data_IF_961760214590
#
_entry.id   IF_961760214590
#
_cell.length_a   1.000
_cell.length_b   1.000
_cell.length_c   1.000
_cell.angle_alpha   90.00
_cell.angle_beta   90.00
_cell.angle_gamma   90.00
#
_symmetry.space_group_name_H-M   'P 1'
#
loop_
_entity.id
_entity.type
_entity.pdbx_description
1 polymer ?
#
# COMPACT_ATOMS: atom_id res chain seq x y z
N UNK A 1 20.94 0.33 -21.45
CA UNK A 1 20.90 -0.51 -22.03
C UNK A 1 19.92 -1.80 -21.56
N UNK A 2 18.42 -1.44 -22.68
CA UNK A 2 17.45 -2.64 -22.37
C UNK A 2 17.97 -4.04 -22.36
N UNK A 3 18.75 -4.18 -23.42
CA UNK A 3 19.23 -6.21 -23.12
C UNK A 3 19.66 -6.12 -22.13
N UNK A 4 20.85 -5.11 -21.37
CA UNK A 4 21.64 -5.43 -19.88
C UNK A 4 20.38 -5.76 -18.33
N UNK A 5 19.57 -4.71 -19.08
CA UNK A 5 17.81 -4.61 -17.49
C UNK A 5 17.37 -5.93 -17.88
N UNK A 6 17.08 -6.13 -19.11
CA UNK A 6 15.93 -7.82 -19.11
C UNK A 6 17.23 -8.85 -18.97
N UNK A 7 18.50 -8.76 -19.19
CA UNK A 7 19.27 -9.63 -18.58
C UNK A 7 19.54 -10.07 -16.85
N UNK A 8 19.73 -8.87 -16.42
CA UNK A 8 19.60 -9.08 -14.52
C UNK A 8 18.12 -9.22 -14.10
N UNK A 9 17.08 -8.47 -15.00
CA UNK A 9 15.78 -9.19 -14.47
C UNK A 9 15.18 -10.52 -14.18
N UNK A 10 15.39 -11.30 -15.39
CA UNK A 10 15.71 -12.21 -15.81
C UNK A 10 16.26 -13.12 -15.05
N UNK A 11 17.69 -13.02 -15.25
CA UNK A 11 18.50 -13.83 -14.00
C UNK A 11 18.25 -13.98 -12.62
N UNK A 12 17.88 -12.72 -12.01
CA UNK A 12 17.48 -12.66 -11.04
C UNK A 12 15.96 -13.69 -10.32
N UNK A 13 14.96 -13.52 -11.28
CA UNK A 13 13.94 -14.30 -11.56
C UNK A 13 14.45 -15.85 -11.65
N UNK A 14 15.17 -16.44 -12.09
CA UNK A 14 15.26 -17.46 -12.42
C UNK A 14 16.46 -18.02 -11.25
N UNK A 15 16.83 -17.24 -10.59
CA UNK A 15 17.83 -17.82 -9.45
C UNK A 15 17.05 -17.56 -7.95
N UNK A 16 16.07 -16.83 -8.00
CA UNK A 16 14.99 -16.91 -6.93
C UNK A 16 13.87 -18.13 -7.04
N UNK A 17 13.90 -18.39 -8.72
CA UNK A 17 12.64 -19.79 -8.98
C UNK A 17 13.60 -21.38 -8.55
N UNK A 18 14.98 -20.76 -8.74
CA UNK A 18 15.66 -21.64 -8.42
C UNK A 18 16.14 -22.48 -6.67
N UNK A 19 15.99 -21.04 -6.20
CA UNK A 19 15.93 -21.64 -4.88
C UNK A 19 14.30 -22.42 -4.13
N UNK A 20 13.15 -21.37 -4.69
CA UNK A 20 12.12 -21.87 -4.78
C UNK A 20 11.80 -23.20 -5.22
N UNK A 21 12.34 -23.73 -6.07
CA UNK A 21 12.61 -25.22 -6.19
C UNK A 21 13.66 -26.22 -5.53
N UNK A 22 14.54 -25.71 -5.29
CA UNK A 22 15.26 -26.55 -3.76
C UNK A 22 14.52 -26.63 -2.55
N UNK A 23 13.77 -25.51 -2.39
CA UNK A 23 12.96 -25.77 -1.06
C UNK A 23 12.11 -26.70 -0.92
N UNK A 24 10.99 -26.71 -2.34
CA UNK A 24 9.65 -27.44 -2.44
C UNK A 24 10.41 -28.93 -2.35
N UNK A 25 11.46 -28.89 -2.64
CA UNK A 25 12.00 -30.70 -3.65
C UNK A 25 12.33 -31.15 -2.39
N UNK A 26 13.03 -30.39 -1.39
CA UNK A 26 13.91 -31.03 -0.23
C UNK A 26 13.31 -30.87 1.04
N UNK A 27 12.14 -29.84 1.27
CA UNK A 27 11.67 -29.90 2.27
C UNK A 27 10.10 -30.69 2.29
N UNK A 28 9.54 -31.63 2.82
CA UNK A 28 8.20 -32.28 2.96
C UNK A 28 7.55 -31.28 3.72
N UNK A 29 6.49 -31.32 2.85
CA UNK A 29 4.82 -30.09 3.39
C UNK A 29 5.79 -28.83 3.44
N UNK A 30 6.79 -28.08 3.11
CA UNK A 30 6.86 -27.27 2.53
C UNK A 30 5.29 -26.05 2.11
N UNK A 31 5.46 -25.19 2.54
CA UNK A 31 4.20 -24.40 1.30
C UNK A 31 4.86 -22.59 1.02
N UNK A 32 5.00 -22.46 0.02
CA UNK A 32 4.92 -21.45 -0.94
C UNK A 32 3.88 -20.30 -0.46
N UNK A 33 3.94 -18.89 -0.04
CA UNK A 33 2.88 -18.15 -0.04
C UNK A 33 3.13 -17.47 -1.19
N UNK A 34 4.18 -16.44 -1.20
CA UNK A 34 4.29 -15.55 -2.16
C UNK A 34 5.96 -15.73 -2.67
N UNK A 35 6.00 -15.18 -3.99
CA UNK A 35 7.16 -14.88 -4.48
C UNK A 35 7.12 -13.47 -5.20
N UNK A 36 8.04 -12.58 -4.83
CA UNK A 36 8.00 -11.35 -5.81
C UNK A 36 9.15 -11.08 -6.18
N UNK A 37 10.01 -9.74 -6.76
CA UNK A 37 11.53 -9.50 -7.57
C UNK A 37 12.90 -9.84 -6.64
N UNK A 38 12.57 -10.12 -5.32
CA UNK A 38 13.91 -10.27 -4.31
C UNK A 38 13.72 -10.97 -3.26
N UNK A 39 12.36 -11.75 -3.76
CA UNK A 39 12.29 -12.76 -2.06
C UNK A 39 11.17 -13.82 -2.06
N UNK A 40 11.71 -14.92 -2.04
CA UNK A 40 10.22 -16.12 -1.43
C UNK A 40 10.22 -15.96 -0.28
N UNK A 41 8.53 -16.26 -0.28
CA UNK A 41 7.69 -16.20 1.33
C UNK A 41 7.24 -17.82 1.56
N UNK A 42 8.03 -18.54 2.51
CA UNK A 42 7.29 -19.77 3.01
C UNK A 42 7.24 -20.19 4.36
N UNK A 43 6.14 -21.51 4.16
CA UNK A 43 6.09 -21.70 5.43
C UNK A 43 7.05 -23.29 5.59
N UNK A 44 7.53 -23.11 6.76
CA UNK A 44 8.75 -24.33 6.44
C UNK A 44 8.10 -25.22 8.34
N UNK A 45 8.03 -26.24 8.12
CA UNK A 45 7.51 -26.66 9.33
C UNK A 45 9.15 -26.68 10.44
N UNK A 46 9.10 -26.83 11.71
CA UNK A 46 10.07 -26.61 12.37
C UNK A 46 11.09 -27.48 12.52
N UNK A 47 10.75 -28.87 12.36
CA UNK A 47 11.70 -29.88 11.91
C UNK A 47 12.30 -29.53 11.10
N UNK A 48 12.11 -29.35 10.08
CA UNK A 48 13.30 -29.10 8.53
C UNK A 48 13.64 -27.57 8.73
N UNK A 49 13.68 -26.50 10.17
CA UNK A 49 14.73 -25.06 9.32
C UNK A 49 16.23 -25.63 9.63
N UNK A 50 16.89 -26.82 10.00
CA UNK A 50 18.42 -26.71 9.87
C UNK A 50 17.97 -27.11 7.91
N UNK A 51 17.46 -28.02 7.86
CA UNK A 51 17.41 -28.47 6.06
C UNK A 51 17.25 -26.96 5.21
N UNK A 52 15.98 -26.39 6.00
CA UNK A 52 16.14 -24.76 5.02
C UNK A 52 17.32 -24.26 4.65
N UNK A 53 18.20 -24.39 6.10
CA UNK A 53 19.33 -23.66 6.33
C UNK A 53 20.32 -23.81 5.60
N UNK A 54 20.60 -25.18 5.12
CA UNK A 54 21.37 -26.15 4.68
C UNK A 54 21.04 -25.60 2.87
N UNK A 55 19.60 -25.74 2.31
CA UNK A 55 19.78 -25.44 1.18
C UNK A 55 19.50 -23.75 0.82
N UNK A 56 19.69 -22.99 1.78
CA UNK A 56 19.78 -21.68 1.84
C UNK A 56 21.46 -21.30 1.47
N UNK A 57 21.69 -21.93 2.11
CA UNK A 57 23.83 -22.30 2.30
C UNK A 57 23.71 -22.18 1.15
N UNK A 58 23.48 -23.93 0.34
CA UNK A 58 23.91 -24.56 -0.86
C UNK A 58 23.79 -23.42 -2.49
N UNK A 59 22.58 -22.67 -2.37
CA UNK A 59 21.89 -21.75 -3.08
C UNK A 59 22.97 -20.07 -3.01
N UNK A 60 23.20 -19.82 -2.05
CA UNK A 60 24.09 -18.65 -1.79
C UNK A 60 25.87 -19.17 -2.40
N UNK A 61 25.85 -20.02 -2.41
CA UNK A 61 27.75 -20.70 -2.73
C UNK A 61 27.31 -21.12 -4.29
N UNK A 62 26.39 -21.54 -4.81
CA UNK A 62 26.18 -21.50 -6.30
C UNK A 62 25.46 -20.34 -7.06
N UNK A 63 25.23 -19.55 -6.47
CA UNK A 63 25.00 -18.32 -6.62
C UNK A 63 25.87 -16.69 -6.53
N UNK A 64 26.75 -16.97 -5.72
CA UNK A 64 27.19 -16.02 -5.46
C UNK A 64 26.64 -14.80 -4.53
N UNK A 65 25.19 -14.62 -3.91
CA UNK A 65 24.44 -14.27 -3.81
C UNK A 65 24.37 -14.16 -1.93
N UNK A 66 23.92 -13.39 -1.53
CA UNK A 66 23.41 -13.68 0.01
C UNK A 66 21.74 -13.08 0.43
N UNK A 67 21.34 -14.39 0.76
CA UNK A 67 20.06 -14.44 1.45
C UNK A 67 20.22 -13.70 2.79
N UNK A 68 19.06 -12.50 3.10
CA UNK A 68 18.65 -11.92 4.56
C UNK A 68 16.98 -12.90 4.75
N UNK A 69 17.34 -12.91 6.08
CA UNK A 69 16.20 -14.11 6.57
C UNK A 69 15.43 -13.07 7.67
N UNK A 70 14.23 -13.33 7.47
CA UNK A 70 12.75 -12.49 7.79
C UNK A 70 11.99 -13.57 8.24
N UNK A 71 11.83 -13.96 9.71
CA UNK A 71 10.66 -15.04 10.65
C UNK A 71 9.63 -13.58 10.78
N UNK A 72 8.66 -14.47 10.21
CA UNK A 72 7.24 -13.68 10.54
C UNK A 72 6.25 -14.66 11.39
N UNK A 73 5.32 -14.39 12.88
CA UNK A 73 4.17 -15.12 13.23
C UNK A 73 3.46 -14.84 12.83
N UNK A 74 2.72 -13.92 11.99
CA UNK A 74 1.65 -13.69 11.16
C UNK A 74 1.87 -13.05 9.89
N UNK A 75 1.03 -13.80 8.75
CA UNK A 75 0.83 -13.02 7.19
C UNK A 75 -0.33 -12.78 7.25
N UNK A 76 -0.66 -11.67 6.41
CA UNK A 76 -1.81 -11.10 6.12
C UNK A 76 -1.78 -11.23 5.08
N UNK A 77 -1.91 -11.94 3.78
CA UNK A 77 -1.78 -11.50 2.24
C UNK A 77 -2.73 -11.41 1.68
N UNK A 78 -3.09 -10.21 1.01
CA UNK A 78 -3.85 -9.75 -0.48
C UNK A 78 -2.94 -10.53 -1.99
N UNK A 79 -2.12 -9.54 -1.80
CA UNK A 79 -1.44 -10.14 -2.98
C UNK A 79 0.28 -9.90 -2.98
N UNK A 80 0.99 -10.17 -3.65
CA UNK A 80 2.58 -10.18 -3.83
C UNK A 80 2.96 -8.32 -3.11
N UNK A 81 2.53 -7.53 -3.32
CA UNK A 81 2.76 -6.12 -3.10
C UNK A 81 1.72 -5.61 -1.79
N UNK A 82 0.34 -6.14 -1.38
CA UNK A 82 -0.25 -6.01 -0.39
C UNK A 82 -0.59 -6.54 0.72
N UNK A 83 0.18 -6.39 1.64
CA UNK A 83 0.28 -7.57 2.46
C UNK A 83 0.25 -6.64 4.26
N UNK A 84 0.21 -7.46 5.11
CA UNK A 84 0.76 -6.96 6.53
C UNK A 84 1.30 -8.60 7.42
N UNK A 85 2.81 -7.92 7.45
CA UNK A 85 3.75 -9.54 8.10
C UNK A 85 4.27 -8.82 9.75
N UNK A 86 3.93 -9.66 10.43
CA UNK A 86 4.21 -9.46 11.83
C UNK A 86 5.25 -10.16 12.28
N UNK A 87 6.12 -9.51 12.73
CA UNK A 87 7.59 -10.25 13.20
C UNK A 87 7.91 -10.76 14.84
N UNK A 88 8.55 -12.05 14.87
CA UNK A 88 8.83 -12.69 16.14
C UNK A 88 8.34 -11.45 17.67
N UNK A 89 9.01 -10.40 17.28
CA UNK A 89 8.90 -9.41 18.13
C UNK A 89 7.48 -8.68 18.40
N UNK A 90 6.47 -9.01 17.38
CA UNK A 90 5.08 -8.47 17.34
C UNK A 90 5.41 -7.10 16.56
N UNK A 91 6.02 -6.51 16.60
CA UNK A 91 6.21 -5.81 15.03
C UNK A 91 5.76 -6.11 13.72
N UNK A 92 4.82 -5.12 13.68
CA UNK A 92 4.12 -5.24 12.10
C UNK A 92 5.11 -4.86 10.91
N UNK A 93 5.27 -4.77 9.93
CA UNK A 93 5.10 -4.27 8.40
C UNK A 93 4.03 -4.24 7.55
N UNK A 94 3.85 -3.42 7.11
CA UNK A 94 2.87 -3.18 6.65
C UNK A 94 3.11 -2.59 4.78
N UNK A 95 2.46 -2.93 3.79
CA UNK A 95 3.14 -3.18 2.34
C UNK A 95 1.89 -2.99 1.44
N UNK A 96 1.93 -1.52 0.60
CA UNK A 96 1.08 -1.14 -0.63
C UNK A 96 -0.06 -0.71 0.10
N UNK A 97 -2.17 -1.40 -0.14
CA UNK A 97 -3.07 -0.59 0.33
C UNK A 97 -3.01 -0.70 2.16
N UNK A 98 -2.09 -1.49 2.63
CA UNK A 98 -2.07 -1.61 4.04
C UNK A 98 -1.00 -0.49 4.83
N UNK A 99 -0.34 0.08 4.00
CA UNK A 99 0.79 0.99 4.18
C UNK A 99 -0.43 2.49 4.79
N UNK A 100 0.05 2.74 6.10
CA UNK A 100 -0.77 3.86 6.26
C UNK A 100 0.32 5.12 7.49
N UNK A 101 1.09 4.36 7.86
CA UNK A 101 2.61 5.11 8.62
C UNK A 101 3.64 5.43 7.76
N UNK A 102 4.29 6.33 7.84
CA UNK A 102 5.51 7.10 7.51
C UNK A 102 5.45 7.17 5.79
N UNK A 103 4.76 7.16 5.51
CA UNK A 103 3.87 7.09 3.90
C UNK A 103 4.79 8.62 3.51
N UNK A 104 5.15 8.40 2.21
CA UNK A 104 6.48 9.03 1.99
C UNK A 104 5.50 10.61 1.16
N UNK A 105 5.99 11.68 0.63
CA UNK A 105 4.96 13.11 0.16
C UNK A 105 4.30 12.68 -1.27
N UNK A 106 4.62 11.55 -1.97
CA UNK A 106 4.25 11.44 -3.54
C UNK A 106 3.52 10.13 -3.34
N UNK A 107 3.09 9.46 -2.14
CA UNK A 107 2.08 8.57 -1.85
C UNK A 107 0.73 8.95 -1.47
N UNK A 108 -0.40 8.28 -2.08
CA UNK A 108 -1.53 8.44 -1.72
C UNK A 108 -1.87 8.56 -0.33
N UNK A 109 -2.25 9.37 0.25
CA UNK A 109 -2.78 9.33 1.76
C UNK A 109 -4.53 9.63 1.55
N UNK A 110 -4.86 8.79 0.80
CA UNK A 110 -6.76 9.28 0.63
C UNK A 110 -6.87 7.58 1.63
N UNK A 111 -8.68 8.23 2.21
CA UNK A 111 -8.54 7.19 3.17
C UNK A 111 -7.97 6.06 4.10
N UNK A 112 -7.27 6.88 5.31
CA UNK A 112 -6.01 6.09 5.41
C UNK A 112 -6.82 5.70 6.45
N UNK A 113 -8.34 5.52 7.11
CA UNK A 113 -8.94 4.92 7.85
C UNK A 113 -8.89 3.69 7.29
N UNK A 114 -8.92 3.71 6.44
CA UNK A 114 -9.19 1.78 5.84
C UNK A 114 -8.17 1.38 6.65
N UNK A 115 -6.79 1.27 6.09
CA UNK A 115 -6.06 0.51 6.20
C UNK A 115 -5.51 0.39 7.62
N UNK A 116 -5.71 1.56 8.30
CA UNK A 116 -5.73 1.35 10.15
C UNK A 116 -6.62 0.73 10.51
N UNK A 117 -7.73 -0.01 10.12
CA UNK A 117 -8.93 -0.36 10.62
C UNK A 117 -8.74 -1.91 10.26
N UNK A 118 -8.11 -2.09 9.13
CA UNK A 118 -7.80 -3.24 8.68
C UNK A 118 -6.32 -4.01 9.60
N UNK A 119 -5.55 -2.61 9.83
CA UNK A 119 -4.25 -3.24 10.82
C UNK A 119 -5.04 -3.21 12.04
N UNK A 120 -5.99 -2.62 12.61
CA UNK A 120 -6.10 -2.83 14.15
C UNK A 120 -6.86 -4.34 13.77
N UNK A 121 -7.62 -4.81 13.06
CA UNK A 121 -8.59 -5.78 13.22
C UNK A 121 -7.53 -7.25 12.56
N UNK A 122 -6.73 -7.08 11.67
CA UNK A 122 -5.72 -8.41 11.99
C UNK A 122 -4.56 -8.36 12.88
N UNK A 123 -3.96 -7.19 13.48
CA UNK A 123 -3.30 -7.32 14.50
C UNK A 123 -3.45 -7.35 15.80
N UNK A 124 -3.89 -6.43 16.18
CA UNK A 124 -4.67 -6.31 17.08
C UNK A 124 -5.89 -6.77 17.65
N UNK A 125 -6.98 -8.00 16.60
CA UNK A 125 -8.18 -8.04 16.72
C UNK A 125 -9.49 -6.96 17.52
N UNK A 126 -8.82 -6.05 17.24
CA UNK A 126 -10.30 -4.80 16.94
C UNK A 126 -11.09 -4.92 15.73
N UNK A 127 -12.52 -4.83 16.21
CA UNK A 127 -13.67 -4.82 14.79
C UNK A 127 -13.15 -3.29 14.30
N UNK A 128 -13.45 -3.35 12.83
CA UNK A 128 -13.21 -2.13 11.79
C UNK A 128 -14.01 -1.28 12.39
N UNK A 129 -15.84 -1.49 12.63
CA UNK A 129 -16.40 -0.05 13.50
C UNK A 129 -15.64 0.32 14.29
N UNK A 130 -14.87 -0.35 15.32
CA UNK A 130 -14.48 0.14 16.84
C UNK A 130 -13.72 1.42 16.16
N UNK A 131 -12.84 1.35 15.36
CA UNK A 131 -11.74 1.96 14.95
C UNK A 131 -12.05 2.87 14.33
N UNK A 132 -13.30 2.84 13.36
CA UNK A 132 -13.86 3.58 12.80
C UNK A 132 -14.63 5.11 13.63
N UNK A 133 -15.58 4.54 14.10
CA UNK A 133 -16.23 5.28 15.53
C UNK A 133 -15.27 6.16 16.28
N UNK A 134 -13.77 5.54 16.91
CA UNK A 134 -13.06 6.55 17.89
C UNK A 134 -11.62 6.86 16.83
N UNK A 135 -11.65 6.64 16.19
CA UNK A 135 -10.98 8.29 15.24
C UNK A 135 -11.46 9.16 15.06
N UNK A 136 -10.99 10.01 15.66
CA UNK A 136 -11.36 11.64 15.70
C UNK A 136 -10.14 12.17 14.81
N UNK A 137 -9.33 11.90 13.70
CA UNK A 137 -8.70 12.76 13.03
C UNK A 137 -9.03 12.31 11.41
N UNK A 138 -9.49 13.36 11.09
CA UNK A 138 -10.92 14.04 9.96
C UNK A 138 -9.63 13.52 8.62
N UNK A 139 -8.04 13.93 8.80
CA UNK A 139 -7.41 13.54 7.78
C UNK A 139 -7.43 11.97 7.53
N UNK A 140 -7.97 11.19 8.23
CA UNK A 140 -8.25 9.91 7.72
C UNK A 140 -9.16 9.41 6.76
N UNK A 141 -10.17 10.26 6.68
CA UNK A 141 -11.14 10.00 6.13
C UNK A 141 -11.31 10.58 5.20
N UNK A 142 -10.41 11.43 4.53
CA UNK A 142 -10.24 12.61 3.65
C UNK A 142 -9.51 11.38 2.01
N UNK A 143 -9.79 11.90 1.00
CA UNK A 143 -9.85 11.45 -0.86
C UNK A 143 -8.44 12.66 -1.02
N UNK A 144 -7.43 12.59 -1.45
CA UNK A 144 -6.35 13.06 -2.08
C UNK A 144 -7.07 13.48 -3.66
N UNK A 145 -7.30 14.87 -3.75
CA UNK A 145 -7.48 15.01 -5.63
C UNK A 145 -6.43 15.97 -5.77
N UNK A 146 -6.09 15.50 -6.88
CA UNK A 146 -4.58 16.12 -7.22
C UNK A 146 -5.13 16.38 -8.96
N UNK A 147 -4.78 17.89 -9.04
CA UNK A 147 -4.78 18.42 -10.57
C UNK A 147 -3.44 18.28 -11.20
N UNK A 148 -3.28 18.55 -13.05
CA UNK A 148 -2.38 18.31 -13.63
C UNK A 148 -2.36 19.48 -14.59
N UNK A 149 -1.57 19.59 -14.97
CA UNK A 149 -1.10 20.69 -16.43
C UNK A 149 -2.74 21.83 -16.59
N UNK A 150 -3.59 21.91 -17.39
CA UNK A 150 -4.62 22.71 -17.61
C UNK A 150 -5.84 22.13 -16.22
N UNK A 151 -5.83 21.18 -15.77
CA UNK A 151 -7.52 21.20 -14.62
C UNK A 151 -6.96 21.92 -13.47
N UNK A 152 -7.99 22.23 -13.11
CA UNK A 152 -8.30 23.19 -11.97
C UNK A 152 -9.20 22.42 -11.05
N UNK A 153 -9.30 22.34 -9.41
CA UNK A 153 -10.23 21.99 -8.77
C UNK A 153 -11.28 23.09 -8.56
N UNK A 154 -12.62 22.87 -8.02
CA UNK A 154 -13.55 24.14 -7.58
C UNK A 154 -14.15 23.47 -6.80
N UNK A 155 -14.70 23.63 -5.49
CA UNK A 155 -15.69 23.77 -4.85
C UNK A 155 -16.45 24.56 -5.34
N UNK A 156 -18.44 23.99 -5.61
CA UNK A 156 -19.14 24.99 -6.48
C UNK A 156 -20.43 24.70 -5.34
N UNK A 157 -20.97 25.80 -4.65
CA UNK A 157 -22.03 25.66 -3.56
C UNK A 157 -22.78 27.05 -3.70
N UNK A 158 -23.44 27.03 -2.79
CA UNK A 158 -25.01 28.53 -2.91
C UNK A 158 -24.96 29.02 -1.23
N UNK A 159 -24.30 29.99 -1.43
CA UNK A 159 -24.39 31.37 -0.62
C UNK A 159 -25.56 32.37 -1.10
N UNK A 160 -25.98 32.44 0.24
CA UNK A 160 -26.76 33.86 -0.03
C UNK A 160 -27.96 33.59 -1.48
N UNK A 161 -28.61 32.68 -1.80
CA UNK A 161 -29.17 31.84 -3.29
C UNK A 161 -28.50 32.28 -4.33
N UNK A 162 -27.00 32.75 -4.35
CA UNK A 162 -26.19 32.83 -5.50
C UNK A 162 -25.25 32.04 -5.22
N UNK A 163 -25.41 31.24 -6.65
CA UNK A 163 -24.44 30.21 -6.99
C UNK A 163 -22.37 30.95 -7.44
N UNK A 164 -21.87 30.01 -5.66
CA UNK A 164 -20.51 30.17 -6.32
C UNK A 164 -19.36 29.47 -6.28
N UNK A 165 -18.35 29.95 -6.86
CA UNK A 165 -17.63 28.89 -7.38
C UNK A 165 -16.01 29.36 -7.14
N UNK A 166 -15.44 28.70 -6.00
CA UNK A 166 -14.19 29.11 -5.64
C UNK A 166 -13.04 27.76 -6.56
N UNK A 167 -12.02 28.56 -6.63
CA UNK A 167 -10.85 27.54 -7.66
C UNK A 167 -9.92 27.49 -6.07
N UNK A 168 -10.19 25.60 -6.03
CA UNK A 168 -9.17 25.34 -4.99
C UNK A 168 -7.72 25.13 -5.46
N UNK A 169 -6.65 24.96 -4.33
CA UNK A 169 -5.42 24.73 -4.70
C UNK A 169 -4.97 23.23 -5.51
N UNK A 170 -4.10 23.08 -5.98
CA UNK A 170 -3.99 21.85 -7.07
C UNK A 170 -4.10 20.62 -6.12
N UNK A 171 -3.78 20.61 -5.25
CA UNK A 171 -3.77 19.16 -4.70
C UNK A 171 -4.64 19.80 -3.28
N UNK A 172 -5.42 18.71 -2.81
CA UNK A 172 -6.67 19.03 -1.90
C UNK A 172 -7.25 17.72 -1.30
N UNK A 173 -6.96 17.75 0.24
CA UNK A 173 -8.07 16.68 0.54
C UNK A 173 -9.62 17.31 0.96
N UNK A 174 -10.46 15.93 0.54
CA UNK A 174 -11.74 16.12 1.16
C UNK A 174 -12.36 14.87 1.64
N UNK A 175 -13.21 15.61 2.42
CA UNK A 175 -14.25 14.05 2.92
C UNK A 175 -15.90 14.12 2.31
N UNK A 176 -16.21 13.16 2.30
CA UNK A 176 -17.30 13.00 1.93
C UNK A 176 -19.00 13.67 2.78
N UNK A 177 -19.59 14.45 2.64
CA UNK A 177 -20.45 14.91 3.82
C UNK A 177 -21.91 15.24 2.56
N UNK A 178 -23.12 15.58 3.22
CA UNK A 178 -23.90 15.79 2.83
C UNK A 178 -24.32 17.34 3.19
N UNK A 179 -23.50 18.15 3.88
CA UNK A 179 -23.74 19.21 4.61
C UNK A 179 -22.22 20.14 3.31
N UNK A 180 -21.85 19.52 2.87
CA UNK A 180 -20.78 19.73 1.75
C UNK A 180 -20.74 20.88 0.40
N UNK A 181 -19.86 20.65 -0.48
CA UNK A 181 -20.22 21.03 -1.92
C UNK A 181 -20.10 20.47 -2.34
N UNK A 182 -20.38 21.10 -3.99
CA UNK A 182 -19.85 20.27 -5.51
C UNK A 182 -18.62 20.22 -5.59
N UNK A 183 -17.54 19.22 -5.90
CA UNK A 183 -16.19 19.17 -5.85
C UNK A 183 -15.87 19.08 -7.68
N UNK A 184 -15.51 19.97 -8.19
CA UNK A 184 -15.11 19.39 -9.75
C UNK A 184 -13.67 20.05 -9.92
N UNK A 185 -13.27 19.06 -10.90
CA UNK A 185 -12.00 19.27 -12.25
C UNK A 185 -12.32 19.89 -13.09
N UNK A 186 -12.18 21.05 -13.51
CA UNK A 186 -12.42 21.74 -14.75
C UNK A 186 -10.96 21.91 -15.72
N UNK A 187 -11.33 22.05 -16.79
CA UNK A 187 -10.38 22.33 -17.88
C UNK A 187 -10.25 23.51 -18.59
N UNK A 188 -9.16 24.14 -18.31
CA UNK A 188 -9.28 25.64 -18.63
C UNK A 188 -9.24 25.77 -19.97
N UNK A 189 -8.39 24.76 -20.83
CA UNK A 189 -8.80 25.10 -22.55
C UNK A 189 -9.61 24.90 -22.70
N UNK A 190 -10.76 23.58 -22.52
CA UNK A 190 -11.79 23.23 -23.31
C UNK A 190 -13.01 22.66 -22.61
N UNK A 191 -12.99 23.45 -21.09
CA UNK A 191 -13.98 23.89 -20.35
C UNK A 191 -14.74 23.23 -19.79
N UNK A 192 -14.29 21.25 -20.11
CA UNK A 192 -14.64 19.95 -19.45
C UNK A 192 -14.56 20.05 -17.96
N UNK A 193 -15.72 19.94 -17.77
CA UNK A 193 -15.58 19.52 -16.19
C UNK A 193 -15.65 18.03 -15.40
N UNK A 194 -14.89 17.49 -14.50
CA UNK A 194 -15.11 15.79 -14.34
C UNK A 194 -15.74 16.12 -12.55
N UNK A 195 -17.02 15.65 -12.22
CA UNK A 195 -17.58 15.61 -10.90
C UNK A 195 -16.47 14.87 -9.96
N UNK A 196 -16.03 15.40 -8.74
CA UNK A 196 -15.28 14.21 -7.69
C UNK A 196 -16.31 13.59 -6.60
N UNK A 197 -16.89 14.60 -6.15
CA UNK A 197 -17.87 14.35 -5.04
C UNK A 197 -18.37 15.62 -4.79
N UNK A 198 -19.92 15.35 -3.98
CA UNK A 198 -20.40 16.24 -2.94
C UNK A 198 -19.58 15.81 -1.48
N UNK A 199 -19.03 16.81 -1.09
CA UNK A 199 -18.22 16.61 0.14
C UNK A 199 -17.66 18.26 0.52
N UNK A 200 -17.42 18.59 1.53
CA UNK A 200 -16.23 19.27 2.43
C UNK A 200 -15.05 19.21 2.21
N UNK A 201 -14.02 20.12 1.62
CA UNK A 201 -13.15 20.27 1.21
C UNK A 201 -12.00 20.74 2.85
N UNK A 202 -10.99 19.95 2.79
CA UNK A 202 -10.09 20.51 3.58
C UNK A 202 -8.60 21.34 2.95
N UNK A 203 -8.48 22.54 3.80
CA UNK A 203 -7.40 23.02 3.35
C UNK A 203 -6.19 22.81 4.30
N UNK A 204 -5.34 21.77 3.72
CA UNK A 204 -4.01 21.38 4.12
C UNK A 204 -3.18 22.47 3.84
N UNK A 205 -2.64 22.78 4.97
CA UNK A 205 -1.81 24.40 5.25
C UNK A 205 -0.44 22.71 5.03
N UNK A 206 0.22 23.26 3.91
CA UNK A 206 2.08 22.22 4.08
C UNK A 206 3.03 23.36 4.63
N UNK A 207 2.86 23.26 6.07
CA UNK A 207 3.99 23.41 6.44
C UNK A 207 5.55 23.01 6.46
#
# INVERSE_FOLDING_TARGET
>A
DPQFTMFITVNGQLTLMMLYEMIMTRIPDAVALMQNTDGVETIIPKEYVNTYMEVCKEWEEITGLNLEHDQYNKLVLADVNNYIAVDTNGKAKCKGRFEFEGLALHKNKSKLIIPKALYAYFVDGTLPEYTIKHNRNILDYCIGAKSKGAWRQHAIYVKDKIAQKDELQKINRYYISNKGCKIVKINKNDKREIQLESGQWVQTVMN
#
